data_IF_640528475409
#
_entry.id   IF_640528475409
#
_cell.length_a   1.000
_cell.length_b   1.000
_cell.length_c   1.000
_cell.angle_alpha   90.00
_cell.angle_beta   90.00
_cell.angle_gamma   90.00
#
_symmetry.space_group_name_H-M   'P 1'
#
loop_
_entity.id
_entity.type
_entity.pdbx_description
1 polymer ?
#
# COMPACT_ATOMS: atom_id res chain seq x y z
N UNK A 1 -8.40 17.89 -3.79
CA UNK A 1 -7.65 16.92 -3.96
C UNK A 1 -7.79 15.40 -5.05
N UNK A 2 -7.36 15.00 -5.36
CA UNK A 2 -7.31 14.45 -6.49
C UNK A 2 -6.39 13.13 -6.47
N UNK A 3 -7.00 11.69 -6.64
CA UNK A 3 -6.55 10.21 -6.33
C UNK A 3 -5.86 10.11 -7.60
N UNK A 4 -4.32 9.98 -8.09
CA UNK A 4 -3.25 9.98 -8.34
C UNK A 4 -3.12 8.42 -8.69
N UNK A 5 -3.00 7.62 -9.59
CA UNK A 5 -2.85 6.13 -9.51
C UNK A 5 -1.00 5.77 -10.50
N UNK A 6 -0.17 5.75 -9.30
CA UNK A 6 1.06 5.16 -9.73
C UNK A 6 1.31 3.81 -9.35
N UNK A 7 0.60 2.70 -10.28
CA UNK A 7 1.12 1.78 -9.48
C UNK A 7 2.15 0.56 -9.55
N UNK A 8 2.28 0.33 -9.31
CA UNK A 8 3.84 -0.94 -8.89
C UNK A 8 4.17 -1.81 -10.02
N UNK A 9 5.39 -1.87 -10.37
CA UNK A 9 5.29 -2.92 -11.76
C UNK A 9 5.28 -4.54 -11.09
N UNK A 10 4.06 -5.02 -11.87
CA UNK A 10 4.45 -6.67 -11.42
C UNK A 10 5.24 -7.37 -11.35
N UNK A 11 6.11 -6.78 -11.74
CA UNK A 11 7.44 -7.80 -11.22
C UNK A 11 7.80 -7.80 -9.78
N UNK A 12 7.03 -6.74 -8.75
CA UNK A 12 7.48 -6.88 -7.77
C UNK A 12 5.74 -7.41 -7.18
N UNK A 13 5.27 -7.69 -7.40
CA UNK A 13 3.74 -8.03 -6.97
C UNK A 13 4.38 -9.64 -6.11
N UNK A 14 5.01 -10.17 -6.79
CA UNK A 14 5.46 -11.63 -6.06
C UNK A 14 6.07 -10.63 -3.90
N UNK A 15 6.77 -10.09 -4.20
CA UNK A 15 7.60 -8.92 -2.54
C UNK A 15 6.11 -8.46 -2.02
N UNK A 16 5.31 -7.32 -2.95
CA UNK A 16 4.98 -6.18 -2.23
C UNK A 16 3.46 -6.12 -2.56
N UNK A 17 2.33 -7.13 -2.91
CA UNK A 17 1.03 -7.44 -2.69
C UNK A 17 0.82 -8.59 -3.74
N UNK A 18 1.33 -10.23 -3.13
CA UNK A 18 1.59 -11.16 -4.04
C UNK A 18 -0.08 -11.88 -3.62
N UNK A 19 -0.46 -11.95 -3.15
CA UNK A 19 -2.33 -12.48 -2.79
C UNK A 19 -3.42 -11.16 -3.61
N UNK A 20 -4.04 -12.07 -4.33
CA UNK A 20 -5.05 -11.24 -4.83
C UNK A 20 -6.23 -11.02 -3.56
N UNK A 21 -7.07 -10.19 -3.61
CA UNK A 21 -8.11 -9.95 -2.17
C UNK A 21 -9.52 -9.11 -2.89
N UNK A 22 -10.38 -9.24 -1.83
CA UNK A 22 -11.37 -8.60 -1.73
C UNK A 22 -11.64 -8.25 -0.64
N UNK A 23 -11.54 -6.45 -0.99
CA UNK A 23 -11.61 -5.84 -0.10
C UNK A 23 -12.86 -5.89 0.99
N UNK A 24 -12.71 -5.85 2.47
CA UNK A 24 -13.81 -5.84 3.21
C UNK A 24 -14.03 -4.67 4.08
N UNK A 25 -12.90 -3.59 4.01
CA UNK A 25 -12.64 -2.70 4.55
C UNK A 25 -11.72 -1.93 4.35
N UNK A 26 -11.62 -0.61 5.57
CA UNK A 26 -9.90 -0.07 5.38
C UNK A 26 -9.20 0.38 6.81
N UNK A 27 -8.30 -0.11 6.11
CA UNK A 27 -7.47 0.12 7.95
C UNK A 27 -6.49 1.48 7.66
N UNK A 28 -6.34 2.74 8.12
CA UNK A 28 -5.99 3.63 8.56
C UNK A 28 -4.44 4.16 9.14
N UNK A 29 -3.68 4.04 8.74
CA UNK A 29 -2.31 4.38 9.40
C UNK A 29 -1.92 6.20 9.04
N UNK A 30 -0.92 6.38 10.32
CA UNK A 30 0.03 7.20 10.10
C UNK A 30 1.19 6.80 9.94
N UNK A 31 2.32 7.93 8.88
CA UNK A 31 3.56 7.48 8.81
C UNK A 31 4.92 7.67 9.90
N UNK A 32 4.28 8.40 10.94
CA UNK A 32 5.16 8.48 11.52
C UNK A 32 6.79 8.73 11.32
N UNK A 33 6.37 9.67 9.61
CA UNK A 33 7.16 11.05 9.44
C UNK A 33 6.61 11.83 8.76
N UNK A 34 7.50 13.18 8.22
CA UNK A 34 7.44 14.40 7.73
C UNK A 34 7.44 14.28 6.57
N UNK A 35 7.03 13.24 5.23
CA UNK A 35 7.44 13.32 3.90
C UNK A 35 6.23 12.80 3.29
N UNK A 36 6.45 13.59 1.64
CA UNK A 36 5.51 14.10 0.75
C UNK A 36 4.77 11.86 0.71
N UNK A 37 3.01 12.18 -0.25
CA UNK A 37 3.07 11.30 -0.24
C UNK A 37 3.71 10.34 -1.57
N UNK A 38 4.54 11.29 -2.39
CA UNK A 38 4.97 11.25 -3.61
C UNK A 38 6.40 10.49 -3.19
N UNK A 39 7.14 10.26 -1.76
CA UNK A 39 8.31 10.37 -1.51
C UNK A 39 8.14 8.88 -0.75
N UNK A 40 6.73 8.49 0.48
CA UNK A 40 6.43 7.63 1.06
C UNK A 40 6.31 6.60 -0.11
N UNK A 41 5.53 6.60 -1.79
CA UNK A 41 5.34 6.06 -2.19
C UNK A 41 6.45 5.26 -3.02
N UNK A 42 7.33 6.55 -3.25
CA UNK A 42 9.09 6.15 -4.28
C UNK A 42 9.82 5.21 -3.60
N UNK A 43 9.75 5.13 -2.16
CA UNK A 43 10.61 4.67 -1.00
C UNK A 43 9.96 3.57 -1.24
N UNK A 44 8.29 3.18 -1.14
CA UNK A 44 7.97 1.83 -0.95
C UNK A 44 7.80 0.66 -2.22
N UNK A 45 7.84 2.05 -2.95
CA UNK A 45 7.90 1.38 -4.52
C UNK A 45 9.70 0.71 -5.19
N UNK A 46 10.71 1.84 -4.42
CA UNK A 46 12.44 1.26 -5.11
C UNK A 46 12.98 0.52 -4.41
N UNK A 47 12.01 0.14 -3.22
CA UNK A 47 12.94 -1.28 -2.17
C UNK A 47 12.34 -2.60 -2.19
N UNK A 48 13.00 -3.74 -1.59
CA UNK A 48 12.70 -4.74 -1.55
C UNK A 48 12.16 -5.82 -0.54
N UNK A 49 11.39 -4.55 0.33
CA UNK A 49 10.94 -5.23 1.36
C UNK A 49 9.61 -5.81 1.19
N UNK A 50 9.39 -6.73 2.08
CA UNK A 50 7.99 -7.21 2.29
C UNK A 50 6.63 -6.00 3.37
N UNK A 51 6.97 -4.83 3.01
CA UNK A 51 6.32 -3.75 3.55
C UNK A 51 5.63 -3.00 2.75
N UNK A 52 4.07 -2.37 2.36
CA UNK A 52 3.67 -2.34 1.43
C UNK A 52 2.14 -1.49 1.95
N UNK A 53 1.44 -0.38 1.24
CA UNK A 53 0.05 0.32 1.75
C UNK A 53 -0.08 0.55 0.12
N UNK A 54 -1.51 1.02 0.08
CA UNK A 54 -2.25 0.90 -0.90
C UNK A 54 -2.06 2.67 -1.08
N UNK A 55 -2.30 3.15 -0.69
CA UNK A 55 -2.31 4.66 -0.81
C UNK A 55 -1.67 5.44 0.44
N UNK A 56 -0.54 6.34 -0.34
CA UNK A 56 -0.01 7.72 0.68
C UNK A 56 -1.04 8.92 0.41
N UNK A 57 -1.30 9.43 1.33
CA UNK A 57 -2.30 11.10 1.77
C UNK A 57 -1.35 11.88 2.17
N UNK A 58 -1.31 13.30 1.29
CA UNK A 58 -0.92 14.27 2.01
C UNK A 58 -1.50 15.63 2.05
N UNK A 59 -1.28 16.98 2.20
CA UNK A 59 -2.00 17.71 1.95
C UNK A 59 -2.33 18.16 0.43
N UNK A 60 -2.02 17.54 -0.75
CA UNK A 60 -1.41 18.27 -1.75
C UNK A 60 -2.93 16.85 -2.62
N UNK A 61 -2.21 15.74 -2.55
CA UNK A 61 -2.63 14.31 -3.37
C UNK A 61 -2.99 13.38 -2.21
N UNK A 62 -3.30 12.29 -2.98
CA UNK A 62 -3.73 10.76 -2.76
C UNK A 62 -2.74 9.83 -4.01
N UNK A 63 -1.82 9.45 -3.63
CA UNK A 63 -1.04 8.43 -4.51
C UNK A 63 -1.45 7.18 -4.24
N UNK A 64 -2.18 6.18 -5.31
CA UNK A 64 -2.40 5.02 -5.50
C UNK A 64 -1.36 4.20 -5.68
N UNK A 65 -0.88 2.95 -5.20
CA UNK A 65 0.47 2.38 -5.41
C UNK A 65 0.29 0.68 -5.86
N UNK A 66 -0.27 0.09 -4.63
CA UNK A 66 -1.07 -0.93 -4.75
C UNK A 66 -2.59 -1.06 -5.32
N UNK A 67 -2.99 -2.24 -6.73
CA UNK A 67 -4.42 -2.42 -6.69
C UNK A 67 -4.93 -2.70 -5.57
N UNK A 68 -6.17 -2.27 -5.74
CA UNK A 68 -6.97 -2.71 -4.78
C UNK A 68 -7.69 -4.35 -4.87
N UNK A 69 -7.41 -5.02 -5.71
CA UNK A 69 -7.73 -6.21 -6.02
C UNK A 69 -6.47 -6.72 -5.23
N UNK A 70 -5.52 -6.53 -4.92
CA UNK A 70 -4.46 -7.27 -4.26
C UNK A 70 -3.87 -7.13 -2.85
N UNK A 71 -3.92 -7.61 -2.36
CA UNK A 71 -2.91 -7.44 -0.54
C UNK A 71 -2.16 -6.50 -0.55
N UNK A 72 -1.66 -5.95 0.84
CA UNK A 72 -0.41 -5.16 0.96
C UNK A 72 -0.08 -5.95 2.07
N UNK A 73 1.22 -5.25 2.51
CA UNK A 73 2.11 -6.23 4.64
C UNK A 73 1.96 -4.65 5.15
N UNK A 74 0.90 -4.15 5.92
CA UNK A 74 1.07 -2.94 7.00
C UNK A 74 0.21 -3.43 8.04
N UNK A 75 -0.12 -4.18 8.60
CA UNK A 75 -1.05 -4.73 9.78
C UNK A 75 -0.54 -5.07 10.53
N UNK A 76 0.66 -5.66 10.62
CA UNK A 76 1.67 -6.69 11.47
C UNK A 76 1.20 -7.98 11.55
N UNK A 77 0.23 -8.56 11.23
CA UNK A 77 -0.91 -9.67 11.53
C UNK A 77 -0.39 -10.87 10.64
N UNK A 78 0.36 -10.72 10.11
CA UNK A 78 1.76 -12.38 9.20
C UNK A 78 0.82 -12.27 7.79
N UNK A 79 0.82 -13.69 6.78
CA UNK A 79 0.54 -13.94 5.43
C UNK A 79 -1.10 -14.23 5.53
N UNK A 80 -1.63 -14.71 6.72
CA UNK A 80 -3.00 -15.28 6.77
C UNK A 80 -4.01 -14.39 7.68
N UNK A 81 -3.16 -13.06 8.15
CA UNK A 81 -4.18 -12.60 9.14
C UNK A 81 -5.05 -11.47 8.25
N UNK A 82 -6.49 -11.28 9.03
CA UNK A 82 -7.29 -10.35 8.53
C UNK A 82 -6.65 -9.32 8.02
N UNK A 83 -6.23 -8.10 8.30
CA UNK A 83 -5.67 -6.91 8.27
C UNK A 83 -5.04 -6.96 7.01
N UNK A 84 -3.92 -7.98 7.30
CA UNK A 84 -2.91 -7.84 5.57
C UNK A 84 -3.87 -8.32 4.55
N UNK A 85 -4.93 -9.12 4.46
CA UNK A 85 -5.69 -9.75 3.71
C UNK A 85 -6.88 -9.29 2.82
N UNK A 86 -7.58 -8.54 3.78
CA UNK A 86 -8.73 -7.75 3.52
C UNK A 86 -8.99 -6.79 3.72
N UNK A 87 -8.31 -5.89 3.56
CA UNK A 87 -7.93 -4.59 4.13
C UNK A 87 -7.42 -3.63 3.20
N UNK A 88 -8.25 -2.74 2.82
CA UNK A 88 -6.88 -1.73 2.17
C UNK A 88 -6.02 -0.77 3.05
N UNK A 89 -5.41 -0.71 2.48
CA UNK A 89 -4.51 0.96 3.80
C UNK A 89 -3.98 1.75 3.19
#
# INVERSE_FOLDING_TARGET
MALVQRLISSDKYSIKCPYSMTPKGICIHNTYNDASANNEISYMVSNTNSVSYHIAIDDVEAIQAIPFNRNAWHAGDGSTGDGNRNYIS
#
